data_IF_789096147144
#
_entry.id   IF_789096147144
#
_cell.length_a   1.000
_cell.length_b   1.000
_cell.length_c   1.000
_cell.angle_alpha   90.00
_cell.angle_beta   90.00
_cell.angle_gamma   90.00
#
_symmetry.space_group_name_H-M   'P 1'
#
loop_
_entity.id
_entity.type
_entity.pdbx_description
1 polymer ?
#
# COMPACT_ATOMS: atom_id res chain seq x y z
N UNK A 1 -6.59 -20.05 -3.16
CA UNK A 1 -6.21 -18.94 -3.37
C UNK A 1 -4.95 -17.78 -3.54
N UNK A 2 -4.71 -18.28 -1.56
CA UNK A 2 -3.46 -17.96 -0.37
C UNK A 2 -2.19 -18.10 -0.93
N UNK A 3 -1.82 -19.14 -1.79
CA UNK A 3 -0.34 -19.29 -2.41
C UNK A 3 0.43 -19.13 -3.39
N UNK A 4 -0.70 -18.12 -4.09
CA UNK A 4 -0.18 -17.35 -5.27
C UNK A 4 0.83 -16.09 -4.73
N UNK A 5 0.27 -15.11 -4.34
CA UNK A 5 0.50 -13.97 -3.80
C UNK A 5 1.44 -13.86 -2.12
N UNK A 6 1.65 -14.72 -1.41
CA UNK A 6 1.99 -15.11 -0.38
C UNK A 6 3.53 -15.03 -1.01
N UNK A 7 4.14 -15.56 -1.64
CA UNK A 7 5.73 -15.07 -1.83
C UNK A 7 6.14 -13.88 -2.43
N UNK A 8 5.59 -13.10 -3.24
CA UNK A 8 5.50 -11.50 -3.35
C UNK A 8 5.04 -11.04 -2.40
N UNK A 9 3.95 -10.91 -1.23
CA UNK A 9 3.72 -10.21 -0.02
C UNK A 9 5.70 -10.63 1.03
N UNK A 10 6.19 -11.48 1.02
CA UNK A 10 7.26 -12.28 1.88
C UNK A 10 8.34 -11.64 1.19
N UNK A 11 8.82 -11.43 -0.06
CA UNK A 11 9.64 -10.63 -0.55
C UNK A 11 9.90 -9.27 -0.47
N UNK A 12 8.40 -8.57 -0.05
CA UNK A 12 8.34 -6.77 0.74
C UNK A 12 8.95 -7.02 1.48
N UNK A 13 10.21 -5.94 1.64
CA UNK A 13 10.42 -5.40 2.90
C UNK A 13 9.36 -4.87 3.88
N UNK A 14 10.00 -5.11 4.92
CA UNK A 14 9.15 -3.99 6.37
C UNK A 14 8.28 -2.91 6.14
N UNK A 15 8.98 -2.38 5.41
CA UNK A 15 8.83 -0.61 5.48
C UNK A 15 7.72 -0.47 4.14
N UNK A 16 7.64 -1.64 2.71
CA UNK A 16 6.50 -1.53 1.83
C UNK A 16 5.28 -2.61 2.12
N UNK A 17 5.15 -3.44 3.35
CA UNK A 17 4.15 -3.97 3.98
C UNK A 17 3.42 -3.08 5.06
N UNK A 18 4.39 -1.81 5.66
CA UNK A 18 3.06 -0.87 6.54
C UNK A 18 2.39 0.20 5.51
N UNK A 19 3.14 0.38 4.34
CA UNK A 19 2.14 0.99 2.99
C UNK A 19 1.53 0.76 2.54
N UNK A 20 1.47 -1.23 2.05
CA UNK A 20 0.38 -1.93 1.53
C UNK A 20 -0.74 -2.36 2.51
N UNK A 21 -0.19 -2.21 4.09
CA UNK A 21 -1.29 -2.08 4.99
C UNK A 21 -2.90 -1.53 5.17
N UNK A 22 -1.26 -0.06 5.20
CA UNK A 22 -2.38 1.24 4.78
C UNK A 22 -3.69 1.21 3.98
N UNK A 23 -3.11 1.01 2.57
CA UNK A 23 -4.19 0.95 1.66
C UNK A 23 -5.77 0.07 1.64
N UNK A 24 -5.28 -0.65 2.52
CA UNK A 24 -6.77 -1.34 3.18
C UNK A 24 -7.93 -0.50 3.74
N UNK A 25 -7.61 0.74 4.37
CA UNK A 25 -8.75 1.72 4.18
C UNK A 25 -9.68 2.03 3.20
N UNK A 26 -9.08 1.59 1.94
CA UNK A 26 -9.68 2.07 0.76
C UNK A 26 -10.15 0.68 0.43
N UNK A 27 -11.18 0.66 -0.23
CA UNK A 27 -12.30 -0.30 -1.00
C UNK A 27 -11.72 -0.28 -2.38
N UNK A 28 -12.16 -1.72 -3.08
CA UNK A 28 -11.52 -2.15 -4.33
C UNK A 28 -11.74 -1.11 -5.21
N UNK A 29 -13.07 -0.30 -5.20
CA UNK A 29 -13.65 0.79 -6.58
C UNK A 29 -13.43 1.86 -6.04
N UNK A 30 -12.12 1.99 -5.04
CA UNK A 30 -11.78 3.29 -4.89
C UNK A 30 -10.77 4.08 -5.73
N UNK A 31 -10.84 5.26 -6.69
CA UNK A 31 -10.02 5.55 -7.61
C UNK A 31 -9.07 6.79 -6.69
N UNK A 32 -8.03 5.87 -6.43
CA UNK A 32 -6.95 6.44 -5.35
C UNK A 32 -6.34 7.53 -6.54
N UNK A 33 -5.86 8.32 -6.38
CA UNK A 33 -4.89 9.51 -6.45
C UNK A 33 -3.72 8.95 -6.72
N UNK A 34 -2.43 8.77 -7.28
CA UNK A 34 -1.04 7.89 -6.91
C UNK A 34 -0.46 9.51 -5.20
N UNK A 35 -0.42 10.23 -6.13
CA UNK A 35 0.23 11.94 -5.55
C UNK A 35 -0.38 12.17 -4.22
N UNK A 36 -1.90 12.03 -3.78
CA UNK A 36 -2.40 11.48 -2.91
C UNK A 36 -1.73 10.60 -1.57
N UNK A 37 -1.69 9.76 -2.24
CA UNK A 37 -1.09 8.15 -1.20
C UNK A 37 0.40 8.59 -0.90
N UNK A 38 1.22 8.81 -1.82
CA UNK A 38 2.50 9.49 -1.12
C UNK A 38 2.86 10.33 -0.44
N UNK A 39 1.75 11.12 -0.32
CA UNK A 39 1.54 12.38 0.66
C UNK A 39 1.20 12.14 1.84
N UNK A 40 0.52 11.05 1.87
CA UNK A 40 0.01 10.76 2.71
C UNK A 40 0.72 9.33 3.73
N UNK A 41 1.66 8.66 3.02
CA UNK A 41 2.24 8.10 3.21
C UNK A 41 3.72 8.83 4.07
N UNK A 42 4.22 9.99 3.55
CA UNK A 42 5.12 10.55 4.12
C UNK A 42 4.42 11.52 5.50
N UNK A 43 2.99 11.98 5.55
CA UNK A 43 2.68 12.49 6.44
C UNK A 43 2.33 11.49 8.39
N UNK A 44 2.52 10.20 7.39
CA UNK A 44 2.22 9.17 8.43
C UNK A 44 3.97 8.89 9.22
N UNK A 45 5.07 9.20 8.15
CA UNK A 45 6.30 8.94 8.10
C UNK A 45 6.73 7.57 8.47
N UNK A 46 5.75 6.94 6.94
CA UNK A 46 6.41 5.62 6.61
C UNK A 46 7.24 5.59 5.44
N UNK A 47 7.47 6.49 5.46
CA UNK A 47 8.88 6.81 3.90
C UNK A 47 9.76 7.59 4.89
N UNK A 48 10.92 7.25 5.15
CA UNK A 48 12.14 7.15 5.88
C UNK A 48 12.93 8.03 4.82
N UNK A 49 13.70 8.91 5.28
CA UNK A 49 14.96 9.53 4.59
C UNK A 49 15.90 8.30 4.34
N UNK A 50 16.02 7.59 2.85
CA UNK A 50 16.71 6.45 2.93
C UNK A 50 18.43 7.28 2.50
N UNK A 51 18.58 8.73 1.96
CA UNK A 51 19.52 8.98 1.23
C UNK A 51 19.24 10.64 1.15
N UNK A 52 20.21 11.28 1.54
CA UNK A 52 20.44 12.80 1.23
C UNK A 52 19.71 13.72 0.70
N UNK A 53 20.35 13.05 -0.70
CA UNK A 53 19.71 13.47 -1.80
C UNK A 53 18.26 13.51 -2.76
N UNK A 54 17.78 12.53 -2.13
CA UNK A 54 16.60 12.08 -2.53
C UNK A 54 14.93 13.12 -2.23
N UNK A 55 14.60 13.40 -2.69
CA UNK A 55 13.26 14.03 -1.79
C UNK A 55 12.13 12.75 -0.96
N UNK A 56 11.90 12.89 -0.03
CA UNK A 56 10.99 11.69 0.17
C UNK A 56 9.55 11.97 -0.87
N UNK A 57 9.27 12.66 -1.58
CA UNK A 57 8.11 12.47 -2.57
C UNK A 57 8.69 11.41 -3.61
N UNK A 58 10.08 11.40 -3.96
CA UNK A 58 10.86 10.21 -5.03
C UNK A 58 11.18 9.38 -4.37
N UNK A 59 11.40 9.13 -2.97
CA UNK A 59 11.01 7.85 -2.61
C UNK A 59 9.99 7.65 -2.23
N UNK A 60 8.76 7.78 -2.04
CA UNK A 60 7.49 7.42 -2.24
C UNK A 60 7.31 6.99 -3.46
N UNK A 61 7.24 7.48 -4.72
CA UNK A 61 7.04 7.26 -5.96
C UNK A 61 7.96 5.87 -6.23
N UNK A 62 9.20 5.83 -5.73
CA UNK A 62 9.62 4.40 -5.61
C UNK A 62 9.10 3.09 -4.79
N UNK A 63 8.35 3.35 -3.64
CA UNK A 63 7.53 2.56 -3.02
C UNK A 63 6.08 2.55 -4.07
N UNK A 64 5.83 3.23 -4.50
CA UNK A 64 4.20 2.67 -5.10
C UNK A 64 4.76 1.64 -6.31
N UNK A 65 5.90 2.41 -7.12
CA UNK A 65 6.26 1.37 -8.41
C UNK A 65 6.62 0.24 -8.03
N UNK A 66 7.62 -0.31 -6.63
CA UNK A 66 7.38 -1.56 -6.24
C UNK A 66 6.49 -2.73 -5.76
N UNK A 67 4.99 -1.75 -5.36
CA UNK A 67 3.97 -2.13 -4.96
C UNK A 67 3.06 -2.30 -6.54
N UNK A 68 3.28 -1.71 -7.23
CA UNK A 68 2.94 -2.06 -8.99
C UNK A 68 3.76 -3.18 -9.63
N UNK A 69 5.03 -3.75 -9.51
CA UNK A 69 5.79 -4.27 -10.01
C UNK A 69 5.83 -6.05 -9.62
N UNK A 70 5.44 -5.70 -8.05
CA UNK A 70 5.24 -6.57 -7.26
C UNK A 70 3.22 -7.35 -7.42
N UNK A 71 2.68 -6.88 -8.13
CA UNK A 71 1.52 -7.25 -8.89
C UNK A 71 0.65 -6.61 -7.31
N UNK A 72 0.64 -5.85 -6.39
CA UNK A 72 0.26 -5.58 -5.12
C UNK A 72 -1.25 -4.56 -5.47
N UNK A 73 -1.03 -3.58 -6.39
CA UNK A 73 -1.70 -2.90 -7.03
C UNK A 73 -1.33 -2.94 -8.39
N UNK A 74 -2.97 -2.39 -9.04
CA UNK A 74 -3.23 -2.34 -10.67
C UNK A 74 -3.42 -0.61 -10.82
N UNK A 75 -2.16 -0.27 -11.33
CA UNK A 75 -2.33 1.08 -11.89
C UNK A 75 -3.51 1.23 -13.10
N UNK A 76 -3.95 2.44 -12.95
CA UNK A 76 -4.73 2.89 -13.87
C UNK A 76 -4.37 3.72 -14.55
N UNK A 77 -3.86 3.75 -16.23
CA UNK A 77 -3.27 4.53 -16.90
C UNK A 77 -3.97 5.72 -17.83
N UNK A 78 -3.89 6.79 -17.90
CA UNK A 78 -4.75 7.92 -18.02
C UNK A 78 -4.70 7.64 -19.67
N UNK A 79 -4.99 8.92 -20.47
CA UNK A 79 -4.72 8.84 -21.99
C UNK A 79 -3.47 9.14 -22.35
N UNK A 80 -2.77 9.32 -21.80
CA UNK A 80 -1.39 10.44 -21.31
C UNK A 80 -0.10 9.34 -21.21
N UNK A 81 -0.70 8.13 -20.62
CA UNK A 81 0.35 7.09 -20.21
C UNK A 81 1.25 7.27 -19.14
N UNK A 82 0.27 8.25 -18.04
CA UNK A 82 0.54 8.61 -16.95
C UNK A 82 -0.13 7.65 -15.75
N UNK A 83 0.71 6.93 -14.96
CA UNK A 83 -0.22 6.45 -13.75
C UNK A 83 -0.91 7.41 -12.79
N UNK A 84 -1.91 7.88 -13.09
CA UNK A 84 -2.07 9.02 -11.87
C UNK A 84 -3.33 8.24 -11.10
N UNK A 85 -3.95 6.85 -11.38
CA UNK A 85 -4.86 6.81 -10.30
C UNK A 85 -4.37 4.77 -9.88
N UNK A 86 -5.06 4.18 -9.16
CA UNK A 86 -4.86 2.78 -8.98
C UNK A 86 -5.81 2.49 -8.40
N UNK A 87 -6.32 0.74 -8.35
CA UNK A 87 -7.22 0.12 -7.68
C UNK A 87 -6.52 -0.99 -6.21
N UNK A 88 -6.85 -0.93 -5.33
CA UNK A 88 -6.09 -2.66 -4.66
C UNK A 88 -7.29 -3.90 -5.99
N UNK A 89 -6.60 -4.84 -6.02
CA UNK A 89 -6.59 -6.47 -6.59
C UNK A 89 -7.65 -7.16 -5.20
N UNK A 90 -8.67 -7.13 -5.59
CA UNK A 90 -9.86 -7.73 -4.20
C UNK A 90 -8.62 -8.81 -3.63
N UNK A 91 -8.00 -9.55 -4.59
CA UNK A 91 -6.79 -10.70 -4.02
C UNK A 91 -5.95 -10.18 -2.79
N UNK A 92 -5.67 -8.90 -2.77
CA UNK A 92 -4.56 -8.63 -1.93
C UNK A 92 -5.14 -8.03 -0.73
N UNK A 93 -6.30 -7.20 -1.18
CA UNK A 93 -7.31 -7.19 0.10
C UNK A 93 -7.78 -8.41 0.58
N UNK A 94 -8.10 -9.52 0.15
CA UNK A 94 -8.44 -10.61 0.98
C UNK A 94 -7.07 -11.75 1.48
N UNK A 95 -5.50 -10.91 1.10
CA UNK A 95 -4.76 -11.27 1.76
C UNK A 95 -4.39 -10.63 2.68
N UNK A 96 -4.54 -9.75 2.86
CA UNK A 96 -3.52 -8.38 3.90
C UNK A 96 -4.99 -8.42 5.34
N UNK A 97 -5.93 -8.94 4.97
CA UNK A 97 -7.55 -9.38 6.26
C UNK A 97 -7.14 -10.54 6.61
N UNK A 98 -6.51 -11.42 5.63
CA UNK A 98 -6.40 -12.80 6.14
C UNK A 98 -5.12 -12.56 7.22
N UNK A 99 -3.78 -12.12 6.86
CA UNK A 99 -2.80 -12.10 7.57
C UNK A 99 -2.80 -10.81 8.77
N UNK A 100 -3.61 -10.19 8.95
CA UNK A 100 -4.20 -9.10 9.91
C UNK A 100 -4.39 -9.67 10.81
N UNK A 101 -5.84 -10.86 10.29
CA UNK A 101 -6.15 -11.95 11.43
C UNK A 101 -5.40 -12.68 12.36
N UNK A 102 -4.62 -13.34 11.39
CA UNK A 102 -3.67 -14.09 11.70
C UNK A 102 -2.13 -14.05 12.98
N UNK A 103 -1.52 -12.69 12.43
CA UNK A 103 -0.88 -12.04 13.33
C UNK A 103 -1.26 -11.01 14.47
N UNK A 104 -2.48 -10.60 14.33
CA UNK A 104 -2.69 -9.82 15.35
C UNK A 104 -2.17 -8.14 15.57
N UNK A 105 -2.37 -7.82 13.82
CA UNK A 105 -1.59 -6.45 13.53
C UNK A 105 -2.71 -5.45 13.50
N UNK A 106 -3.92 -5.48 13.71
CA UNK A 106 -5.17 -4.89 13.82
C UNK A 106 -4.29 -3.36 14.51
N UNK A 107 -3.68 -3.90 15.62
CA UNK A 107 -3.66 -2.92 16.60
C UNK A 107 -3.03 -1.30 16.22
N UNK A 108 -2.10 -1.49 15.02
CA UNK A 108 -1.30 -0.40 14.92
C UNK A 108 -2.39 0.52 14.21
N UNK A 109 -3.12 0.53 13.26
CA UNK A 109 -3.89 1.44 12.77
C UNK A 109 -4.83 2.11 13.75
N UNK A 110 -5.24 0.96 14.59
CA UNK A 110 -6.27 1.69 15.57
C UNK A 110 -5.74 2.37 16.74
N UNK A 111 -4.59 3.12 16.57
CA UNK A 111 -3.69 4.00 17.09
C UNK A 111 -4.51 5.29 16.89
N UNK A 112 -5.24 5.41 16.14
CA UNK A 112 -5.85 6.87 15.10
C UNK A 112 -7.31 6.90 14.78
N UNK A 113 -7.73 5.97 14.88
CA UNK A 113 -9.53 6.16 15.31
C UNK A 113 -9.85 4.68 14.66
N UNK A 114 -10.53 4.13 16.46
CA UNK A 114 -11.76 2.38 16.19
C UNK A 114 -12.54 2.97 15.54
N UNK A 115 -12.87 1.99 14.22
CA UNK A 115 -13.99 1.39 13.86
C UNK A 115 -13.49 0.04 12.83
N UNK A 116 -13.29 -1.11 13.59
CA UNK A 116 -13.24 -2.03 12.85
C UNK A 116 -14.84 -2.35 13.43
N UNK A 117 -16.21 -2.47 12.30
CA UNK A 117 -17.36 -3.17 12.63
C UNK A 117 -16.85 -4.67 12.01
N UNK A 118 -17.92 -5.21 12.78
CA UNK A 118 -18.00 -6.83 13.10
C UNK A 118 -18.74 -7.13 11.94
#
# INVERSE_FOLDING_TARGET
MRKILSPSYYHLSIHFRTCLFYLTIYTEDDEIHRDDLIWKWIAKDFITHTNLESGLFEVGRGYFSELVNSGMIQPCIDFKGVVTRFCLHDMVLGLICSLSSEENFVTILNHTQGYCIS
#
